data_IF_845793096433
#
_entry.id   IF_845793096433
#
_cell.length_a   1.000
_cell.length_b   1.000
_cell.length_c   1.000
_cell.angle_alpha   90.00
_cell.angle_beta   90.00
_cell.angle_gamma   90.00
#
_symmetry.space_group_name_H-M   'P 1'
#
loop_
_entity.id
_entity.type
_entity.pdbx_description
1 polymer ?
#
# COMPACT_ATOMS: atom_id res chain seq x y z
N UNK A 1 -14.02 10.49 -2.67
CA UNK A 1 -13.15 11.47 -3.12
C UNK A 1 -12.16 12.25 -2.51
N UNK A 2 -10.58 11.84 -2.52
CA UNK A 2 -10.24 12.87 -1.67
C UNK A 2 -8.59 12.95 -2.75
N UNK A 3 -8.28 14.01 -2.64
CA UNK A 3 -7.07 14.58 -2.93
C UNK A 3 -5.70 14.73 -1.81
N UNK A 4 -4.89 13.72 -2.53
CA UNK A 4 -3.33 13.78 -1.58
C UNK A 4 -2.37 14.66 -2.73
N UNK A 5 -1.94 16.01 -2.23
CA UNK A 5 -1.43 16.70 -2.72
C UNK A 5 0.33 16.42 -1.80
N UNK A 6 1.40 15.86 -2.55
CA UNK A 6 2.72 15.48 -2.01
C UNK A 6 3.51 16.62 -2.40
N UNK A 7 3.93 17.19 -2.17
CA UNK A 7 5.06 18.16 -1.88
C UNK A 7 6.24 18.13 -0.96
N UNK A 8 7.24 18.22 -2.25
CA UNK A 8 9.00 17.71 -1.80
C UNK A 8 9.17 16.58 -2.08
N UNK A 9 8.67 15.48 -2.97
CA UNK A 9 9.04 13.83 -3.20
C UNK A 9 10.36 14.12 -3.36
N UNK A 10 11.07 12.88 -3.19
CA UNK A 10 12.70 13.01 -3.79
C UNK A 10 12.41 12.70 -5.37
N UNK A 11 13.52 13.06 -6.22
CA UNK A 11 13.52 13.00 -7.79
C UNK A 11 13.67 11.36 -7.41
N UNK A 12 14.23 10.75 -6.61
CA UNK A 12 14.81 9.20 -6.86
C UNK A 12 13.31 8.53 -6.41
N UNK A 13 12.31 8.66 -5.62
CA UNK A 13 11.01 7.64 -5.85
C UNK A 13 10.27 8.38 -6.50
N UNK A 14 10.34 9.64 -7.32
CA UNK A 14 9.59 10.06 -8.56
C UNK A 14 9.75 8.77 -10.01
N UNK A 15 11.25 8.73 -9.92
CA UNK A 15 11.19 7.85 -11.40
C UNK A 15 11.01 6.49 -10.86
N UNK A 16 11.27 6.33 -9.79
CA UNK A 16 10.81 4.40 -9.04
C UNK A 16 9.48 4.60 -9.32
N UNK A 17 8.87 5.50 -9.06
CA UNK A 17 7.21 5.42 -9.49
C UNK A 17 6.93 5.06 -10.62
N UNK A 18 7.67 6.13 -11.53
CA UNK A 18 7.59 5.95 -13.36
C UNK A 18 7.42 5.09 -13.73
N UNK A 19 9.00 4.06 -13.18
CA UNK A 19 9.29 3.09 -14.01
C UNK A 19 7.97 2.22 -13.53
N UNK A 20 7.69 1.88 -12.54
CA UNK A 20 7.38 0.68 -11.88
C UNK A 20 5.36 1.09 -12.67
N UNK A 21 4.95 2.62 -12.93
CA UNK A 21 3.62 2.57 -13.60
C UNK A 21 3.95 1.68 -14.95
N UNK A 22 5.04 2.56 -15.71
CA UNK A 22 5.09 2.20 -17.24
C UNK A 22 4.91 0.54 -16.79
N UNK A 23 5.96 -0.59 -16.02
CA UNK A 23 6.12 -1.90 -16.04
C UNK A 23 4.54 -2.31 -15.76
N UNK A 24 3.78 -1.99 -15.03
CA UNK A 24 2.41 -2.25 -14.07
C UNK A 24 1.38 -1.63 -16.12
N UNK A 25 1.77 -1.08 -17.12
CA UNK A 25 0.73 -0.25 -17.99
C UNK A 25 -0.34 0.60 -17.33
N UNK A 26 0.01 1.51 -16.10
CA UNK A 26 -0.99 2.32 -15.51
C UNK A 26 -0.19 3.50 -15.49
N UNK A 27 -1.87 4.61 -15.43
CA UNK A 27 -0.99 6.07 -14.82
C UNK A 27 0.16 6.23 -13.80
N UNK A 28 0.72 7.00 -13.41
CA UNK A 28 1.66 7.23 -12.57
C UNK A 28 0.38 7.46 -11.41
N UNK A 29 -0.45 8.18 -11.24
CA UNK A 29 -1.42 8.38 -10.20
C UNK A 29 -2.04 7.27 -9.88
N UNK A 30 -2.63 6.29 -10.77
CA UNK A 30 -3.19 4.93 -10.36
C UNK A 30 -2.33 4.41 -9.75
N UNK A 31 -1.19 4.22 -10.46
CA UNK A 31 0.25 3.20 -9.39
C UNK A 31 0.09 4.18 -7.82
N UNK A 32 0.57 5.36 -7.78
CA UNK A 32 0.28 5.41 -6.61
C UNK A 32 -0.68 5.50 -5.78
N UNK A 33 -1.64 5.40 -6.21
CA UNK A 33 -3.44 5.19 -5.65
C UNK A 33 -3.31 3.76 -5.18
N UNK A 34 -2.76 2.57 -6.03
CA UNK A 34 -2.83 0.95 -5.72
C UNK A 34 -1.79 0.71 -4.65
N UNK A 35 -0.13 1.76 -5.00
CA UNK A 35 0.62 1.63 -3.79
C UNK A 35 0.48 2.32 -1.98
N UNK A 36 -0.50 3.41 -2.23
CA UNK A 36 -1.15 3.64 -1.18
C UNK A 36 -2.58 2.81 -0.71
N UNK A 37 -3.45 2.17 -1.29
CA UNK A 37 -3.79 1.48 -0.93
C UNK A 37 -3.65 0.13 -0.57
N UNK A 38 -2.70 -0.45 -0.68
CA UNK A 38 -2.13 -1.89 -0.87
C UNK A 38 -1.01 -1.35 0.05
N UNK A 39 -0.45 0.18 0.78
CA UNK A 39 0.47 0.21 2.12
C UNK A 39 -0.96 0.78 2.97
N UNK A 40 -1.82 1.00 3.08
CA UNK A 40 -3.06 1.13 4.06
C UNK A 40 -3.52 -0.14 4.05
N UNK A 41 -4.26 -0.84 3.36
CA UNK A 41 -5.14 -1.77 3.53
C UNK A 41 -4.28 -3.30 4.30
N UNK A 42 -2.56 -3.32 3.43
CA UNK A 42 -2.17 -4.71 4.17
C UNK A 42 -1.35 -3.90 5.16
N UNK A 43 -1.58 -2.82 6.04
CA UNK A 43 -0.61 -2.72 7.16
C UNK A 43 -2.19 -2.52 8.20
N UNK A 44 -3.36 -2.55 7.85
CA UNK A 44 -4.63 -2.62 8.40
C UNK A 44 -4.90 -4.83 8.76
N UNK A 45 -3.84 -5.58 8.13
CA UNK A 45 -3.41 -6.55 7.70
C UNK A 45 -2.57 -6.70 9.07
N UNK A 46 -1.89 -5.90 9.98
CA UNK A 46 -1.88 -6.13 11.72
C UNK A 46 -3.09 -6.94 12.16
N UNK A 47 -3.83 -7.17 10.99
CA UNK A 47 -4.92 -8.27 11.99
C UNK A 47 -5.08 -9.53 11.26
N UNK A 48 -4.12 -10.00 10.22
CA UNK A 48 -3.51 -11.20 10.33
C UNK A 48 -3.22 -11.88 11.50
N UNK A 49 -4.14 -12.22 12.39
CA UNK A 49 -4.60 -13.55 13.22
C UNK A 49 -4.18 -14.58 12.84
N UNK A 50 -3.50 -14.45 12.79
CA UNK A 50 -3.01 -16.17 12.27
C UNK A 50 -3.77 -17.10 13.40
N UNK A 51 -4.14 -18.06 12.50
CA UNK A 51 -4.80 -18.78 13.39
C UNK A 51 -4.68 -19.55 14.52
N UNK A 52 -3.39 -20.00 14.85
CA UNK A 52 -2.69 -20.15 16.75
C UNK A 52 -3.21 -18.99 17.36
N UNK A 53 -3.89 -17.32 17.22
CA UNK A 53 -4.04 -16.74 18.12
C UNK A 53 -5.79 -16.61 18.27
N UNK A 54 -6.01 -16.96 16.96
CA UNK A 54 -7.84 -17.80 17.08
C UNK A 54 -8.25 -19.04 18.44
N UNK A 55 -7.37 -19.81 17.81
CA UNK A 55 -7.11 -20.87 18.81
C UNK A 55 -6.68 -20.67 19.91
N UNK A 56 -5.94 -20.15 19.97
CA UNK A 56 -5.76 -19.38 22.09
C UNK A 56 -6.59 -18.94 22.50
N UNK A 57 -7.69 -18.10 22.29
CA UNK A 57 -8.90 -17.37 22.10
C UNK A 57 -10.30 -18.49 22.79
N UNK A 58 -9.99 -19.36 22.10
CA UNK A 58 -11.17 -20.30 22.79
C UNK A 58 -11.22 -21.22 23.88
N UNK A 59 -9.79 -21.55 24.20
CA UNK A 59 -9.26 -22.01 25.18
C UNK A 59 -8.53 -21.12 26.80
N UNK A 60 -8.69 -20.07 26.68
CA UNK A 60 -8.67 -19.22 27.66
C UNK A 60 -9.95 -18.82 28.94
#
# INVERSE_FOLDING_TARGET
>A
MGQLVVRNLASAVKERLQQRARRNRRSMEEEVREILRNAVINDDEGSARGLGSEIARLFA
#
